data_IF_258511864730
#
_entry.id   IF_258511864730
#
_cell.length_a   1.000
_cell.length_b   1.000
_cell.length_c   1.000
_cell.angle_alpha   90.00
_cell.angle_beta   90.00
_cell.angle_gamma   90.00
#
_symmetry.space_group_name_H-M   'P 1'
#
loop_
_entity.id
_entity.type
_entity.pdbx_description
1 polymer ?
#
# COMPACT_ATOMS: atom_id res chain seq x y z
N UNK A 1 33.70 -22.20 66.13
CA UNK A 1 33.15 -23.39 67.18
C UNK A 1 33.52 -22.98 68.56
N UNK A 2 32.54 -22.64 68.83
CA UNK A 2 33.03 -23.06 70.81
C UNK A 2 32.66 -23.77 71.45
N UNK A 3 33.69 -24.34 72.80
CA UNK A 3 33.16 -26.09 73.23
C UNK A 3 31.41 -25.94 73.56
N UNK A 4 31.42 -25.21 74.31
CA UNK A 4 29.46 -24.92 74.29
C UNK A 4 28.78 -25.12 73.31
N UNK A 5 28.92 -24.57 72.29
CA UNK A 5 28.37 -25.09 70.52
C UNK A 5 28.75 -26.27 69.99
N UNK A 6 29.63 -26.86 70.31
CA UNK A 6 30.20 -28.42 70.45
C UNK A 6 29.31 -29.07 71.24
N UNK A 7 29.33 -29.63 72.57
CA UNK A 7 28.58 -29.74 73.61
C UNK A 7 26.87 -30.05 73.01
N UNK A 8 26.23 -28.47 72.81
CA UNK A 8 25.27 -28.60 71.98
C UNK A 8 24.97 -29.42 70.99
N UNK A 9 25.61 -29.78 69.85
CA UNK A 9 25.75 -30.44 68.89
C UNK A 9 25.77 -31.79 68.87
N UNK A 10 26.85 -32.13 69.64
CA UNK A 10 26.36 -33.41 70.20
C UNK A 10 25.90 -34.10 71.18
N UNK A 11 24.69 -33.47 71.55
CA UNK A 11 23.07 -33.53 72.85
C UNK A 11 22.50 -33.84 71.28
N UNK A 12 22.44 -32.94 70.76
CA UNK A 12 21.63 -33.08 69.23
C UNK A 12 21.70 -34.00 68.11
N UNK A 13 22.98 -34.83 68.17
CA UNK A 13 23.13 -35.96 67.78
C UNK A 13 23.01 -37.29 68.58
N UNK A 14 22.64 -37.10 70.02
CA UNK A 14 22.00 -38.54 70.90
C UNK A 14 22.67 -38.65 72.04
N UNK A 15 23.84 -37.84 72.27
CA UNK A 15 24.73 -37.88 73.55
C UNK A 15 23.92 -37.10 74.63
N UNK A 16 23.74 -37.73 75.42
CA UNK A 16 22.73 -36.93 76.67
C UNK A 16 23.63 -36.12 77.84
N UNK A 17 24.99 -36.77 77.99
CA UNK A 17 25.85 -36.42 78.52
C UNK A 17 27.40 -36.18 77.88
N UNK A 18 27.81 -35.10 77.24
CA UNK A 18 28.97 -35.44 76.10
C UNK A 18 30.15 -35.05 77.27
N UNK A 19 30.77 -36.09 76.97
CA UNK A 19 32.05 -36.06 77.98
C UNK A 19 33.32 -34.68 77.21
N UNK A 20 34.31 -34.13 78.24
CA UNK A 20 34.93 -33.33 77.70
C UNK A 20 36.25 -33.87 76.37
N UNK A 21 36.60 -34.91 76.88
CA UNK A 21 36.92 -35.99 75.85
C UNK A 21 36.00 -35.76 73.82
N UNK A 22 34.57 -36.05 74.12
CA UNK A 22 34.10 -35.98 72.76
C UNK A 22 34.02 -34.53 72.73
N UNK A 23 33.95 -33.74 73.40
CA UNK A 23 33.77 -32.36 72.93
C UNK A 23 34.95 -31.80 72.24
N UNK A 24 36.53 -32.66 73.10
CA UNK A 24 37.70 -31.40 72.35
C UNK A 24 37.73 -32.90 71.20
N UNK A 25 37.87 -33.93 70.75
CA UNK A 25 37.78 -34.66 69.90
C UNK A 25 36.78 -34.23 68.37
N UNK A 26 35.47 -33.79 68.54
CA UNK A 26 34.61 -32.81 67.81
C UNK A 26 35.40 -31.39 67.34
N UNK A 27 35.60 -30.88 68.16
CA UNK A 27 36.36 -29.44 67.87
C UNK A 27 37.54 -29.66 67.30
N UNK A 28 38.11 -30.69 67.53
CA UNK A 28 39.51 -30.75 66.58
C UNK A 28 39.09 -31.10 64.89
N UNK A 29 38.13 -32.60 64.98
CA UNK A 29 37.67 -33.25 63.70
C UNK A 29 37.21 -32.07 62.84
N UNK A 30 35.71 -30.67 63.61
CA UNK A 30 35.65 -29.83 62.88
C UNK A 30 36.81 -28.93 61.94
N UNK A 31 37.86 -28.68 63.03
CA UNK A 31 38.85 -27.65 62.84
C UNK A 31 39.69 -28.31 61.42
N UNK A 32 39.97 -29.61 61.45
CA UNK A 32 40.37 -30.47 60.64
C UNK A 32 39.65 -30.56 59.09
N UNK A 33 38.54 -30.35 59.76
CA UNK A 33 37.89 -30.47 58.28
C UNK A 33 37.55 -28.87 57.79
N UNK A 34 37.50 -27.90 58.67
CA UNK A 34 36.94 -26.63 58.07
C UNK A 34 38.27 -26.41 57.21
N UNK A 35 39.54 -26.77 58.05
CA UNK A 35 40.94 -26.54 57.01
C UNK A 35 41.25 -26.97 55.95
N UNK A 36 40.99 -28.40 55.83
CA UNK A 36 40.96 -29.39 54.93
C UNK A 36 39.82 -28.34 53.78
N UNK A 37 38.81 -27.81 54.15
CA UNK A 37 37.79 -27.50 52.88
C UNK A 37 38.38 -26.16 52.23
N UNK A 38 38.86 -25.17 53.37
CA UNK A 38 39.43 -24.35 53.16
C UNK A 38 40.96 -24.21 52.13
N UNK A 39 41.58 -25.31 52.29
CA UNK A 39 42.44 -25.68 51.20
C UNK A 39 42.34 -25.88 50.23
N UNK A 40 41.27 -27.12 49.91
CA UNK A 40 40.59 -27.45 48.64
C UNK A 40 39.85 -26.38 47.83
N UNK A 41 38.81 -24.90 48.52
CA UNK A 41 38.33 -23.99 48.08
C UNK A 41 39.64 -23.09 47.40
N UNK A 42 40.63 -22.76 48.38
CA UNK A 42 41.74 -21.94 47.46
C UNK A 42 41.81 -22.85 46.04
N UNK A 43 42.68 -24.17 45.93
CA UNK A 43 43.09 -24.82 45.38
C UNK A 43 42.14 -24.65 43.83
N UNK A 44 40.56 -24.72 44.36
CA UNK A 44 39.71 -24.94 43.14
C UNK A 44 39.75 -23.27 42.87
N UNK A 45 39.67 -22.12 43.15
CA UNK A 45 39.92 -20.85 43.01
C UNK A 45 41.30 -20.73 42.22
N UNK A 46 42.15 -21.17 42.55
CA UNK A 46 43.14 -20.84 41.76
C UNK A 46 43.09 -21.88 40.28
N UNK A 47 42.33 -22.56 40.34
CA UNK A 47 42.42 -23.77 39.10
C UNK A 47 41.10 -23.00 38.44
N UNK A 48 40.02 -22.42 38.78
CA UNK A 48 39.26 -21.66 38.21
C UNK A 48 40.28 -20.09 37.28
N UNK A 49 40.89 -19.47 37.86
CA UNK A 49 41.65 -18.24 37.46
C UNK A 49 42.09 -18.72 36.56
N UNK A 50 43.12 -19.60 36.42
CA UNK A 50 43.97 -20.32 35.62
C UNK A 50 43.47 -21.14 34.26
N UNK A 51 41.87 -21.44 34.37
CA UNK A 51 40.67 -21.73 33.06
C UNK A 51 40.37 -20.47 33.03
N UNK A 52 40.42 -19.36 33.67
CA UNK A 52 39.73 -18.59 32.98
C UNK A 52 40.81 -17.84 32.08
N UNK A 53 42.11 -17.65 32.40
CA UNK A 53 43.17 -17.70 32.16
C UNK A 53 43.94 -18.01 30.61
N UNK A 54 43.78 -19.05 30.35
CA UNK A 54 43.23 -20.11 29.58
C UNK A 54 42.77 -19.77 28.47
N UNK A 55 41.34 -19.38 29.15
CA UNK A 55 40.23 -19.58 27.88
C UNK A 55 40.43 -18.40 27.22
N UNK A 56 41.08 -17.70 27.84
CA UNK A 56 40.77 -16.12 27.08
C UNK A 56 42.42 -15.83 26.60
N UNK A 57 43.14 -16.67 26.72
CA UNK A 57 44.64 -16.71 25.78
C UNK A 57 44.28 -17.66 24.30
N UNK A 58 43.32 -19.00 24.92
CA UNK A 58 43.08 -19.86 23.43
C UNK A 58 41.94 -18.88 22.52
N UNK A 59 40.96 -18.14 22.93
CA UNK A 59 40.25 -17.16 22.39
C UNK A 59 41.07 -16.06 21.52
N UNK A 60 42.16 -15.48 21.88
CA UNK A 60 43.39 -14.57 21.35
C UNK A 60 44.15 -15.27 20.36
N UNK A 61 44.23 -16.11 20.70
CA UNK A 61 45.04 -17.13 19.51
C UNK A 61 44.11 -17.72 18.84
N UNK A 62 43.13 -18.14 18.63
CA UNK A 62 41.94 -18.47 17.79
C UNK A 62 42.04 -16.99 17.06
N UNK A 63 42.16 -15.69 17.42
CA UNK A 63 42.04 -14.74 16.88
C UNK A 63 43.11 -14.53 15.71
N UNK A 64 44.21 -14.61 16.44
CA UNK A 64 45.39 -14.88 16.05
C UNK A 64 45.79 -15.30 14.66
N UNK A 65 45.28 -16.90 15.39
CA UNK A 65 45.71 -18.30 14.08
C UNK A 65 44.83 -18.54 12.92
N UNK A 66 43.66 -16.93 13.05
CA UNK A 66 43.11 -17.14 11.59
C UNK A 66 43.96 -16.45 10.65
N UNK A 67 43.78 -17.33 9.68
CA UNK A 67 44.80 -16.36 8.49
C UNK A 67 44.23 -15.30 7.88
N UNK A 68 44.96 -14.93 7.19
CA UNK A 68 44.40 -13.55 6.36
C UNK A 68 43.44 -14.06 5.31
N UNK A 69 43.62 -15.09 5.17
CA UNK A 69 42.79 -15.61 3.88
C UNK A 69 41.18 -16.02 4.87
N UNK A 70 40.99 -16.95 5.69
CA UNK A 70 39.74 -16.84 6.75
C UNK A 70 39.20 -15.95 6.89
N UNK A 71 39.99 -14.68 7.52
CA UNK A 71 39.66 -13.63 8.10
C UNK A 71 38.62 -12.41 6.65
N UNK A 72 39.77 -12.72 5.73
CA UNK A 72 38.97 -12.64 3.80
C UNK A 72 37.74 -12.84 3.80
N UNK A 73 37.46 -14.25 4.30
CA UNK A 73 36.54 -15.28 3.91
C UNK A 73 35.15 -14.95 4.18
N UNK A 74 35.55 -14.79 5.88
CA UNK A 74 34.38 -14.47 6.97
C UNK A 74 33.69 -12.93 6.48
N UNK A 75 35.29 -11.95 6.11
CA UNK A 75 34.24 -10.71 5.64
C UNK A 75 33.88 -10.69 4.31
N UNK A 76 34.02 -11.28 3.50
CA UNK A 76 33.88 -11.33 1.86
C UNK A 76 31.77 -12.50 2.10
N UNK A 77 31.88 -13.41 3.19
CA UNK A 77 30.66 -13.76 3.08
C UNK A 77 29.66 -13.12 3.69
N UNK A 78 29.96 -11.94 5.13
CA UNK A 78 29.40 -10.93 5.58
C UNK A 78 28.66 -9.82 4.70
N UNK A 79 29.73 -9.54 3.77
CA UNK A 79 29.56 -8.41 2.45
C UNK A 79 28.50 -9.46 1.14
N UNK A 80 28.73 -10.89 1.17
CA UNK A 80 28.16 -11.51 0.59
C UNK A 80 26.28 -11.34 0.36
N UNK A 81 26.53 -11.77 1.90
CA UNK A 81 25.08 -11.93 2.78
C UNK A 81 24.24 -10.46 2.89
N UNK A 82 24.98 -9.29 2.94
CA UNK A 82 24.88 -7.71 2.97
C UNK A 82 24.20 -7.68 1.36
N UNK A 83 24.91 -8.02 0.44
CA UNK A 83 24.37 -7.78 -1.07
C UNK A 83 23.07 -8.38 -1.38
N UNK A 84 23.04 -10.14 -0.97
CA UNK A 84 22.10 -10.69 -0.95
C UNK A 84 20.70 -9.74 -0.15
N UNK A 85 20.92 -9.44 0.78
CA UNK A 85 19.87 -9.11 1.45
C UNK A 85 19.16 -7.80 0.47
N UNK A 86 20.57 -6.85 0.12
CA UNK A 86 20.24 -5.57 -0.93
C UNK A 86 19.75 -5.61 -2.14
N UNK A 87 20.17 -6.52 -2.91
CA UNK A 87 19.14 -7.32 -4.05
C UNK A 87 17.76 -7.67 -4.29
N UNK A 88 17.70 -8.74 -2.58
CA UNK A 88 16.19 -8.46 -2.44
C UNK A 88 14.61 -7.38 -1.98
N UNK A 89 15.68 -6.46 -1.12
CA UNK A 89 15.17 -4.96 -1.04
C UNK A 89 15.08 -4.00 -2.11
N UNK A 90 15.70 -4.05 -3.17
CA UNK A 90 15.78 -3.79 -4.00
C UNK A 90 14.66 -4.36 -5.58
N UNK A 91 14.69 -5.71 -5.50
CA UNK A 91 13.57 -6.00 -6.17
C UNK A 91 12.21 -6.14 -5.53
N UNK A 92 11.92 -5.62 -4.01
CA UNK A 92 10.62 -5.26 -3.61
C UNK A 92 10.89 -4.27 -4.09
N UNK A 93 10.93 -3.18 -3.70
CA UNK A 93 11.08 -1.61 -4.32
C UNK A 93 10.77 -1.66 -5.46
N UNK A 94 11.40 -2.76 -6.53
CA UNK A 94 11.30 -2.62 -8.13
C UNK A 94 9.71 -2.74 -8.42
N UNK A 95 9.43 -3.70 -7.68
CA UNK A 95 7.66 -4.47 -7.92
C UNK A 95 7.03 -3.52 -7.25
N UNK A 96 7.32 -2.90 -6.33
CA UNK A 96 6.28 -2.02 -5.63
C UNK A 96 6.25 -0.51 -6.92
N UNK A 97 7.20 -0.13 -6.85
CA UNK A 97 7.21 1.08 -8.16
C UNK A 97 6.60 0.48 -9.53
N UNK A 98 6.25 -0.46 -9.93
CA UNK A 98 5.49 -1.12 -10.99
C UNK A 98 4.74 -1.40 -10.80
N UNK A 99 4.11 -1.63 -9.73
CA UNK A 99 2.79 -2.17 -9.31
C UNK A 99 2.15 -0.61 -9.32
N UNK A 100 2.85 0.59 -8.64
CA UNK A 100 2.18 1.94 -8.10
C UNK A 100 2.06 2.72 -9.83
N UNK A 101 2.98 2.55 -10.39
CA UNK A 101 3.22 3.13 -11.70
C UNK A 101 1.59 2.38 -12.51
N UNK A 102 1.59 1.62 -12.51
CA UNK A 102 0.58 0.78 -13.49
C UNK A 102 -0.53 1.00 -13.15
N UNK A 103 -0.92 1.36 -11.25
CA UNK A 103 -2.10 1.61 -10.83
C UNK A 103 -2.64 3.12 -11.29
N UNK A 104 -1.29 3.92 -11.18
CA UNK A 104 -1.59 5.24 -11.48
C UNK A 104 -1.74 5.66 -13.24
N UNK A 105 -1.42 4.64 -14.04
CA UNK A 105 -1.84 5.00 -15.56
C UNK A 105 -3.30 3.99 -15.63
N UNK A 106 -3.74 3.29 -15.30
CA UNK A 106 -5.00 2.69 -15.47
C UNK A 106 -5.74 4.26 -14.78
N UNK A 107 -5.39 4.24 -13.64
CA UNK A 107 -6.04 5.47 -13.31
C UNK A 107 -6.57 6.46 -13.61
N UNK A 108 -5.22 6.95 -14.40
CA UNK A 108 -5.67 7.53 -15.73
C UNK A 108 -6.26 7.39 -16.93
N UNK A 109 -6.38 6.17 -17.31
CA UNK A 109 -7.58 5.74 -18.45
C UNK A 109 -8.45 6.09 -18.33
N UNK A 110 -9.29 5.67 -16.81
CA UNK A 110 -10.55 5.92 -16.48
C UNK A 110 -11.24 7.37 -16.47
N UNK A 111 -9.84 8.38 -15.81
CA UNK A 111 -10.17 9.62 -15.17
C UNK A 111 -10.34 10.21 -17.22
N UNK A 112 -9.49 9.92 -18.12
CA UNK A 112 -9.76 10.18 -19.64
C UNK A 112 -11.22 9.73 -20.10
N UNK A 113 -11.57 8.82 -19.79
CA UNK A 113 -12.95 8.04 -19.87
C UNK A 113 -13.97 9.19 -19.44
N UNK A 114 -13.47 10.06 -18.31
CA UNK A 114 -14.14 10.92 -17.98
C UNK A 114 -15.33 10.19 -16.51
N UNK A 115 -14.98 8.71 -16.48
CA UNK A 115 -15.43 8.00 -14.98
C UNK A 115 -15.12 8.49 -13.73
N UNK A 116 -16.10 8.96 -12.94
CA UNK A 116 -15.89 9.47 -11.31
C UNK A 116 -14.77 8.66 -10.49
N UNK A 117 -14.12 9.18 -9.58
CA UNK A 117 -12.94 8.59 -8.88
C UNK A 117 -13.52 7.01 -7.71
N UNK A 118 -15.43 7.88 -7.71
CA UNK A 118 -16.08 6.75 -6.92
C UNK A 118 -16.50 5.55 -7.99
N UNK A 119 -16.47 5.84 -8.96
CA UNK A 119 -17.44 4.58 -9.70
C UNK A 119 -16.35 3.79 -10.10
N UNK A 120 -14.87 4.13 -10.25
CA UNK A 120 -13.30 3.13 -10.60
C UNK A 120 -12.97 2.94 -9.25
N UNK A 121 -12.93 2.88 -8.04
CA UNK A 121 -12.00 2.81 -7.17
C UNK A 121 -12.31 1.12 -6.95
N UNK A 122 -12.86 0.78 -6.69
CA UNK A 122 -12.80 -0.96 -6.88
C UNK A 122 -12.31 -1.24 -7.78
N UNK A 123 -12.34 -0.91 -9.18
CA UNK A 123 -11.67 -1.58 -10.44
C UNK A 123 -10.09 -1.57 -9.90
N UNK A 124 -9.85 -0.07 -9.25
CA UNK A 124 -8.46 0.74 -9.37
C UNK A 124 -8.08 -0.76 -8.17
N UNK A 125 -8.66 -1.30 -7.64
CA UNK A 125 -8.32 -1.94 -6.24
C UNK A 125 -7.80 -3.47 -6.95
N UNK A 126 -8.85 -3.97 -7.51
CA UNK A 126 -8.61 -5.15 -8.55
C UNK A 126 -7.45 -5.18 -9.56
N UNK A 127 -7.33 -4.05 -9.75
CA UNK A 127 -6.25 -3.97 -10.79
C UNK A 127 -4.57 -4.48 -10.19
N UNK A 128 -4.34 -3.66 -8.90
CA UNK A 128 -3.54 -3.41 -7.96
C UNK A 128 -3.27 -4.59 -7.30
N UNK A 129 -4.09 -5.83 -7.36
CA UNK A 129 -4.24 -7.21 -7.08
C UNK A 129 -3.03 -7.77 -8.29
N UNK A 130 -3.28 -7.57 -9.51
CA UNK A 130 -3.21 -8.59 -10.93
C UNK A 130 -1.93 -8.18 -10.75
N UNK A 131 -1.37 -9.76 -11.08
CA UNK A 131 -0.24 -9.83 -12.02
C UNK A 131 0.51 -8.82 -13.22
N UNK A 132 1.56 -8.43 -13.03
CA UNK A 132 1.71 -7.12 -14.18
C UNK A 132 1.44 -7.96 -15.30
N UNK A 133 2.15 -8.78 -15.48
CA UNK A 133 1.84 -10.00 -16.84
C UNK A 133 0.65 -10.01 -17.21
N UNK A 134 -0.71 -10.08 -16.24
CA UNK A 134 -1.78 -9.89 -16.85
C UNK A 134 -2.18 -9.08 -17.81
N UNK A 135 -1.15 -7.82 -17.90
CA UNK A 135 -1.50 -6.56 -18.98
C UNK A 135 -2.88 -5.89 -18.37
N UNK A 136 -2.74 -5.66 -16.75
CA UNK A 136 -4.00 -5.04 -16.67
C UNK A 136 -4.46 -3.54 -17.10
N UNK A 137 -3.43 -3.19 -17.22
CA UNK A 137 -3.63 -1.76 -18.59
C UNK A 137 -4.54 -1.65 -19.67
N UNK A 138 -4.17 -3.08 -20.45
CA UNK A 138 -4.98 -3.40 -21.34
C UNK A 138 -6.15 -3.65 -21.59
N UNK A 139 -6.41 -4.71 -20.31
CA UNK A 139 -8.07 -4.42 -19.76
C UNK A 139 -9.12 -3.75 -19.54
N UNK A 140 -8.24 -2.16 -18.51
CA UNK A 140 -8.73 -1.34 -18.83
C UNK A 140 -9.33 -0.41 -19.78
N UNK A 141 -8.03 -1.04 -20.91
CA UNK A 141 -8.34 0.12 -22.24
C UNK A 141 -9.46 -0.48 -22.89
N UNK A 142 -9.78 -1.81 -22.85
CA UNK A 142 -10.46 -2.14 -23.22
C UNK A 142 -11.97 -2.52 -23.43
N UNK A 143 -12.31 -1.81 -21.43
CA UNK A 143 -13.34 -1.98 -20.63
C UNK A 143 -13.75 -0.70 -20.78
N UNK A 144 -13.21 0.59 -20.91
CA UNK A 144 -13.91 1.99 -21.29
C UNK A 144 -13.66 1.92 -22.66
N UNK A 145 -13.19 1.52 -23.59
CA UNK A 145 -13.45 1.25 -24.98
C UNK A 145 -15.10 0.49 -25.53
N UNK A 146 -15.04 -0.86 -24.87
CA UNK A 146 -16.96 -0.74 -24.53
C UNK A 146 -17.58 0.13 -24.04
N UNK A 147 -17.09 0.87 -22.68
CA UNK A 147 -17.78 1.81 -22.32
C UNK A 147 -18.54 2.87 -23.37
N UNK A 148 -17.63 3.21 -23.98
CA UNK A 148 -17.63 4.08 -24.78
C UNK A 148 -18.67 4.05 -26.21
N UNK A 149 -18.50 3.08 -26.77
CA UNK A 149 -19.05 2.04 -27.69
C UNK A 149 -20.67 1.89 -27.82
N UNK A 150 -20.65 1.60 -26.77
CA UNK A 150 -22.11 1.32 -25.89
C UNK A 150 -22.57 2.85 -25.65
N UNK A 151 -22.12 3.38 -24.81
CA UNK A 151 -23.01 5.34 -24.39
C UNK A 151 -23.00 5.72 -26.35
N UNK A 152 -22.10 5.41 -26.97
CA UNK A 152 -22.69 6.03 -28.54
C UNK A 152 -23.60 5.67 -29.04
N UNK A 153 -23.56 4.30 -29.00
CA UNK A 153 -24.87 3.58 -29.98
C UNK A 153 -26.43 3.81 -28.78
N UNK A 154 -26.12 4.19 -27.86
CA UNK A 154 -27.16 4.10 -26.97
C UNK A 154 -27.68 6.05 -27.12
N UNK A 155 -26.88 6.65 -27.79
CA UNK A 155 -26.73 7.67 -27.64
C UNK A 155 -27.25 8.33 -29.07
N UNK A 156 -27.19 7.67 -29.70
CA UNK A 156 -27.62 7.71 -31.48
C UNK A 156 -28.58 6.81 -31.36
N UNK A 157 -29.68 5.54 -30.60
CA UNK A 157 -30.82 5.22 -30.55
C UNK A 157 -31.54 6.31 -29.81
N UNK A 158 -31.28 7.02 -28.81
CA UNK A 158 -31.76 8.03 -28.25
C UNK A 158 -32.48 9.46 -29.23
N UNK A 159 -31.39 9.68 -30.22
CA UNK A 159 -31.19 10.84 -30.98
C UNK A 159 -32.48 10.02 -32.05
N UNK A 160 -32.43 9.32 -32.54
CA UNK A 160 -33.27 8.50 -33.38
C UNK A 160 -34.64 8.53 -32.89
N UNK A 161 -35.05 8.17 -31.29
CA UNK A 161 -35.98 8.19 -31.12
C UNK A 161 -36.49 9.61 -31.28
N UNK A 162 -36.17 10.67 -30.82
CA UNK A 162 -36.24 11.70 -30.70
C UNK A 162 -36.66 12.06 -31.60
N UNK A 163 -36.09 12.45 -32.98
CA UNK A 163 -36.16 12.51 -34.18
C UNK A 163 -37.68 11.81 -35.30
N UNK A 164 -37.91 10.75 -34.29
CA UNK A 164 -39.15 10.35 -34.83
C UNK A 164 -40.29 10.71 -33.86
N UNK A 165 -39.98 11.19 -33.06
CA UNK A 165 -41.12 11.65 -31.63
C UNK A 165 -41.47 13.58 -32.28
N UNK A 166 -40.50 14.17 -32.77
CA UNK A 166 -40.37 15.25 -33.06
C UNK A 166 -41.22 15.47 -34.47
N UNK A 167 -40.74 14.43 -35.28
CA UNK A 167 -41.35 14.19 -36.95
C UNK A 167 -43.20 13.96 -36.48
N UNK A 168 -43.75 13.23 -35.82
CA UNK A 168 -44.79 12.76 -35.47
C UNK A 168 -45.84 13.57 -35.38
N UNK A 169 -45.03 14.60 -33.77
CA UNK A 169 -45.76 15.91 -32.93
C UNK A 169 -45.89 16.89 -33.69
N UNK A 170 -44.92 16.94 -34.94
CA UNK A 170 -44.74 18.28 -35.93
C UNK A 170 -46.45 18.47 -36.64
N UNK A 171 -47.16 19.25 -36.72
CA UNK A 171 -48.44 19.41 -37.39
C UNK A 171 -48.00 19.29 -38.97
N UNK A 172 -48.46 18.70 -39.62
CA UNK A 172 -47.97 18.28 -41.17
C UNK A 172 -48.15 19.99 -41.90
N UNK A 173 -47.70 21.11 -42.42
CA UNK A 173 -48.17 22.19 -43.12
C UNK A 173 -48.98 21.83 -44.71
N UNK A 174 -49.07 20.89 -44.70
CA UNK A 174 -49.93 20.35 -45.73
C UNK A 174 -51.19 19.98 -45.41
N UNK A 175 -52.33 20.69 -45.18
CA UNK A 175 -54.15 19.95 -45.31
C UNK A 175 -54.16 19.01 -44.73
N UNK A 176 -54.61 18.47 -43.68
CA UNK A 176 -55.93 17.58 -43.52
C UNK A 176 -56.83 17.84 -44.63
N UNK A 177 -57.34 16.82 -45.51
CA UNK A 177 -58.40 16.35 -46.00
C UNK A 177 -59.27 16.49 -45.12
N UNK A 178 -60.37 17.40 -45.00
CA UNK A 178 -61.81 17.81 -45.16
C UNK A 178 -62.18 17.45 -43.46
N UNK A 179 -62.54 17.86 -42.71
CA UNK A 179 -63.50 18.51 -41.58
C UNK A 179 -63.36 19.28 -40.99
N UNK A 180 -64.63 19.80 -41.23
CA UNK A 180 -64.73 21.92 -40.96
C UNK A 180 -64.78 21.97 -39.45
N UNK A 181 -64.08 22.83 -38.68
CA UNK A 181 -64.54 23.48 -37.98
C UNK A 181 -63.90 24.85 -37.73
N UNK A 182 -64.81 25.47 -37.10
CA UNK A 182 -63.87 27.02 -37.26
C UNK A 182 -62.65 27.28 -37.05
N UNK A 183 -61.83 27.84 -37.28
CA UNK A 183 -60.54 28.45 -37.30
C UNK A 183 -60.61 29.58 -36.45
N UNK A 184 -59.93 28.59 -35.38
CA UNK A 184 -59.36 29.81 -33.98
C UNK A 184 -57.91 30.40 -34.63
N UNK A 185 -58.18 31.45 -34.78
CA UNK A 185 -56.19 32.03 -35.03
C UNK A 185 -55.18 31.86 -34.22
N UNK A 186 -54.34 30.68 -34.77
CA UNK A 186 -53.11 30.60 -34.10
C UNK A 186 -52.02 31.69 -33.22
N UNK A 187 -52.00 31.32 -32.19
CA UNK A 187 -51.00 32.50 -31.51
C UNK A 187 -49.58 32.95 -32.16
N UNK A 188 -49.17 32.01 -33.45
CA UNK A 188 -48.29 32.41 -34.74
C UNK A 188 -48.78 33.78 -35.41
N UNK A 189 -50.46 33.90 -36.27
CA UNK A 189 -51.03 34.64 -36.50
C UNK A 189 -51.33 35.95 -35.45
N UNK A 190 -51.67 35.89 -34.22
CA UNK A 190 -51.50 36.91 -33.43
C UNK A 190 -50.15 37.70 -33.35
N UNK A 191 -48.96 37.21 -33.05
CA UNK A 191 -47.85 36.92 -33.16
C UNK A 191 -47.53 38.46 -34.86
N UNK A 192 -47.50 37.97 -35.57
CA UNK A 192 -47.67 38.41 -36.91
C UNK A 192 -48.34 38.93 -37.18
N UNK A 193 -49.54 39.73 -36.84
CA UNK A 193 -50.57 40.64 -37.15
C UNK A 193 -49.31 41.78 -36.10
N UNK A 194 -49.07 41.41 -34.73
CA UNK A 194 -48.63 42.67 -33.96
C UNK A 194 -47.18 43.27 -34.09
N UNK A 195 -46.57 42.86 -35.30
CA UNK A 195 -45.19 43.19 -35.59
C UNK A 195 -45.22 43.59 -37.25
N UNK A 196 -46.20 43.54 -37.86
CA UNK A 196 -46.42 43.82 -39.36
C UNK A 196 -46.79 45.61 -39.82
N UNK A 197 -45.65 46.19 -40.08
CA UNK A 197 -45.65 47.73 -39.92
C UNK A 197 -46.75 48.21 -41.04
N UNK A 198 -47.87 49.08 -40.48
CA UNK A 198 -48.75 49.11 -41.49
C UNK A 198 -48.63 49.64 -42.41
N UNK A 199 -49.12 49.00 -43.41
CA UNK A 199 -49.05 49.95 -44.83
C UNK A 199 -49.68 50.79 -45.73
N UNK A 200 -49.32 52.51 -45.19
CA UNK A 200 -50.07 53.14 -46.02
C UNK A 200 -48.53 54.21 -46.97
N UNK A 201 -48.56 53.96 -48.25
CA UNK A 201 -48.54 55.05 -49.29
C UNK A 201 -47.69 55.92 -49.12
N UNK A 202 -46.81 56.59 -50.03
CA UNK A 202 -47.31 57.06 -51.67
C UNK A 202 -46.77 56.53 -52.98
N UNK A 203 -46.89 56.15 -53.98
CA UNK A 203 -46.16 56.43 -55.59
C UNK A 203 -46.26 57.35 -55.76
N UNK A 204 -45.11 57.30 -56.96
CA UNK A 204 -44.58 58.23 -58.01
C UNK A 204 -43.14 59.11 -58.02
N UNK A 205 -42.35 58.95 -58.76
CA UNK A 205 -42.38 58.78 -60.36
C UNK A 205 -40.89 59.24 -60.95
N UNK A 206 -40.88 57.92 -61.29
CA UNK A 206 -39.65 58.03 -62.72
C UNK A 206 -38.45 58.91 -63.36
N UNK A 207 -37.64 58.26 -63.57
CA UNK A 207 -36.45 59.49 -64.00
C UNK A 207 -34.95 59.04 -64.32
N UNK A 208 -34.76 57.91 -65.35
CA UNK A 208 -33.37 58.00 -65.48
C UNK A 208 -31.92 57.55 -65.44
N UNK A 209 -31.64 56.52 -65.93
CA UNK A 209 -30.13 55.89 -66.63
C UNK A 209 -29.00 56.01 -65.14
N UNK A 210 -28.38 54.96 -65.31
CA UNK A 210 -26.85 55.00 -64.83
C UNK A 210 -25.50 55.39 -65.52
N UNK A 211 -24.35 55.00 -65.63
CA UNK A 211 -23.98 54.15 -64.26
C UNK A 211 -22.26 54.81 -63.78
N UNK A 212 -21.88 54.14 -62.73
CA UNK A 212 -20.03 54.12 -63.20
C UNK A 212 -19.45 53.15 -62.34
N UNK A 213 -18.47 52.57 -62.88
CA UNK A 213 -17.50 51.21 -62.10
C UNK A 213 -16.67 51.51 -60.98
N UNK A 214 -16.59 50.29 -60.37
CA UNK A 214 -15.83 50.19 -59.59
C UNK A 214 -14.13 50.89 -59.68
N UNK A 215 -13.65 51.00 -58.42
CA UNK A 215 -12.05 50.19 -58.30
C UNK A 215 -11.94 49.73 -56.81
#
# INVERSE_FOLDING_TARGET
MTREQAKQVLIGMGIEEPSDEQVTKYLDSVTGEVKKEKDKNTSLKEKADKAEALQKELDELKQQNMTDAEKAELERQKEKAANEKRISDLENALTTSQKRALTSEITSIFAKAGLSEATYASAIEAFSLMPIESKPEEIAKSFVNGISTENKTALDTAKAAWEREVLEKTPNPGGEAGGGKKEEKSKAEEYFEKYLPSKETESKTIGTNAPVDYL
#
